data_IF_572815264004
#
_entry.id   IF_572815264004
#
_cell.length_a   1.000
_cell.length_b   1.000
_cell.length_c   1.000
_cell.angle_alpha   90.00
_cell.angle_beta   90.00
_cell.angle_gamma   90.00
#
_symmetry.space_group_name_H-M   'P 1'
#
loop_
_entity.id
_entity.type
_entity.pdbx_description
1 polymer ?
#
# COMPACT_ATOMS: atom_id res chain seq x y z
N UNK A 1 67.66 -50.85 -25.59
CA UNK A 1 66.34 -49.66 -25.65
C UNK A 1 65.92 -49.54 -24.59
N UNK A 2 65.88 -48.57 -23.76
CA UNK A 2 65.83 -48.58 -22.13
C UNK A 2 64.70 -47.78 -21.92
N UNK A 3 63.43 -47.75 -20.81
CA UNK A 3 62.73 -46.54 -20.32
C UNK A 3 62.23 -45.50 -20.46
N UNK A 4 61.03 -44.99 -20.56
CA UNK A 4 60.59 -44.12 -19.35
C UNK A 4 61.16 -43.11 -18.65
N UNK A 5 60.55 -41.67 -19.21
CA UNK A 5 60.79 -40.59 -17.98
C UNK A 5 59.38 -40.25 -17.77
N UNK A 6 58.72 -39.71 -17.00
CA UNK A 6 57.26 -39.56 -16.33
C UNK A 6 57.83 -38.28 -15.33
N UNK A 7 56.84 -37.56 -15.40
CA UNK A 7 56.66 -36.37 -14.33
C UNK A 7 57.14 -34.91 -15.33
N UNK A 8 56.35 -33.44 -14.80
CA UNK A 8 55.82 -33.36 -13.31
C UNK A 8 54.71 -32.49 -13.74
N UNK A 9 53.68 -32.26 -12.45
CA UNK A 9 52.42 -31.20 -12.45
C UNK A 9 53.00 -29.72 -12.36
N UNK A 10 52.14 -28.98 -12.38
CA UNK A 10 51.59 -27.66 -11.21
C UNK A 10 51.66 -26.39 -12.42
N UNK A 11 50.72 -25.90 -12.13
CA UNK A 11 49.51 -25.09 -10.91
C UNK A 11 48.74 -24.33 -11.61
N UNK A 12 47.48 -24.36 -10.76
CA UNK A 12 46.49 -23.55 -11.47
C UNK A 12 46.30 -22.15 -10.34
N UNK A 13 45.92 -21.47 -10.88
CA UNK A 13 45.43 -19.74 -10.53
C UNK A 13 46.44 -18.85 -9.68
N UNK A 14 46.40 -17.63 -10.76
CA UNK A 14 46.21 -16.43 -9.69
C UNK A 14 46.16 -15.10 -9.99
N UNK A 15 45.39 -14.78 -10.38
CA UNK A 15 45.61 -12.68 -9.44
C UNK A 15 46.14 -11.87 -10.82
N UNK A 16 45.47 -10.64 -11.14
CA UNK A 16 45.66 -9.61 -10.79
C UNK A 16 46.10 -8.44 -11.79
N UNK A 17 45.52 -7.80 -12.83
CA UNK A 17 45.49 -6.46 -12.05
C UNK A 17 44.21 -5.39 -12.19
N UNK A 18 43.73 -5.35 -11.47
CA UNK A 18 42.21 -3.93 -11.44
C UNK A 18 43.86 -2.80 -12.22
N UNK A 19 43.44 -2.06 -13.22
CA UNK A 19 43.44 -0.90 -13.65
C UNK A 19 42.17 0.03 -13.09
N UNK A 20 42.59 0.76 -12.15
CA UNK A 20 41.47 2.03 -11.26
C UNK A 20 41.84 3.27 -12.06
N UNK A 21 41.04 3.50 -13.09
CA UNK A 21 40.70 4.85 -14.12
C UNK A 21 40.00 5.65 -13.03
N UNK A 22 40.16 6.32 -12.39
CA UNK A 22 39.51 7.43 -11.46
C UNK A 22 39.12 8.46 -12.33
N UNK A 23 37.80 9.10 -12.18
CA UNK A 23 37.31 10.14 -12.95
C UNK A 23 35.37 9.93 -13.68
N UNK A 24 34.56 10.06 -11.84
CA UNK A 24 33.45 10.13 -11.57
C UNK A 24 32.77 11.51 -11.98
N UNK A 25 32.27 12.10 -12.66
CA UNK A 25 31.52 13.23 -12.79
C UNK A 25 29.70 12.52 -11.80
N UNK A 26 29.99 11.95 -10.26
CA UNK A 26 28.88 11.81 -10.01
C UNK A 26 27.83 13.03 -9.44
N UNK A 27 27.91 14.04 -9.77
CA UNK A 27 26.98 15.53 -9.61
C UNK A 27 26.61 15.78 -10.73
N UNK A 28 26.53 15.22 -11.78
CA UNK A 28 25.40 15.24 -13.05
C UNK A 28 24.62 14.59 -12.80
N UNK A 29 24.49 13.20 -12.65
CA UNK A 29 23.25 12.55 -12.85
C UNK A 29 22.58 12.21 -11.32
N UNK A 30 22.85 12.58 -10.38
CA UNK A 30 22.50 13.18 -9.09
C UNK A 30 21.69 14.55 -9.49
N UNK A 31 21.20 15.33 -10.01
CA UNK A 31 20.82 16.32 -10.15
C UNK A 31 19.31 16.08 -11.41
N UNK A 32 18.97 14.99 -12.61
CA UNK A 32 18.46 14.18 -13.14
C UNK A 32 17.76 13.53 -12.21
N UNK A 33 18.10 12.84 -11.18
CA UNK A 33 17.59 11.74 -10.24
C UNK A 33 16.70 12.69 -9.32
N UNK A 34 16.93 13.64 -9.24
CA UNK A 34 16.52 15.16 -7.84
C UNK A 34 15.01 15.27 -8.69
N UNK A 35 15.30 16.01 -10.18
CA UNK A 35 13.81 16.41 -10.82
C UNK A 35 12.95 15.54 -10.91
N UNK A 36 13.44 14.41 -11.54
CA UNK A 36 12.30 12.67 -11.23
C UNK A 36 11.84 12.82 -9.85
N UNK A 37 12.31 12.66 -9.23
CA UNK A 37 11.70 12.33 -7.81
C UNK A 37 11.04 13.68 -7.32
N UNK A 38 11.25 14.65 -7.28
CA UNK A 38 10.20 16.10 -7.64
C UNK A 38 9.27 16.03 -8.33
N UNK A 39 9.22 15.77 -9.68
CA UNK A 39 7.99 15.45 -10.25
C UNK A 39 6.93 13.77 -9.77
N UNK A 40 7.49 12.79 -9.38
CA UNK A 40 7.07 11.82 -8.77
C UNK A 40 5.94 12.33 -7.42
N UNK A 41 7.03 13.34 -6.44
CA UNK A 41 6.56 13.56 -5.48
C UNK A 41 5.27 14.71 -5.17
N UNK A 42 5.20 15.63 -6.04
CA UNK A 42 4.01 16.38 -6.25
C UNK A 42 3.19 15.73 -6.73
N UNK A 43 2.95 14.18 -7.19
CA UNK A 43 1.52 13.54 -7.28
C UNK A 43 0.88 13.22 -6.39
N UNK A 44 1.47 12.99 -5.07
CA UNK A 44 0.90 12.04 -4.05
C UNK A 44 0.76 13.60 -2.48
N UNK A 45 0.97 14.63 -2.99
CA UNK A 45 0.18 15.70 -2.05
C UNK A 45 -1.01 16.38 -2.86
N UNK A 46 -1.58 16.00 -3.79
CA UNK A 46 -2.72 16.48 -4.21
C UNK A 46 -3.85 15.58 -4.30
N UNK A 47 -3.54 14.40 -3.36
CA UNK A 47 -5.04 13.77 -2.73
C UNK A 47 -5.07 14.27 -1.46
N UNK A 48 -5.51 15.21 -1.53
CA UNK A 48 -6.41 15.36 -0.17
C UNK A 48 -7.23 14.48 -0.07
N UNK A 49 -7.31 13.19 0.56
CA UNK A 49 -8.23 12.47 0.83
C UNK A 49 -8.54 12.42 2.30
N UNK A 50 -10.01 13.32 1.94
CA UNK A 50 -10.35 13.48 3.60
C UNK A 50 -10.63 11.81 3.68
N UNK A 51 -10.13 11.50 4.93
CA UNK A 51 -10.37 9.82 5.38
C UNK A 51 -11.81 9.95 5.88
N UNK A 52 -12.77 9.29 5.25
CA UNK A 52 -14.33 9.47 6.14
C UNK A 52 -14.02 8.97 7.03
N UNK A 53 -14.65 9.63 8.17
CA UNK A 53 -14.93 9.46 9.60
C UNK A 53 -16.21 8.90 9.78
N UNK A 54 -15.55 7.43 10.40
CA UNK A 54 -16.76 6.58 10.98
C UNK A 54 -17.37 6.31 12.34
N UNK A 55 -18.70 5.96 12.57
CA UNK A 55 -18.48 5.57 13.76
C UNK A 55 -18.87 4.25 14.05
N UNK A 56 -18.38 3.18 15.14
CA UNK A 56 -18.75 1.77 14.81
C UNK A 56 -20.06 1.50 15.80
N UNK A 57 -21.25 1.25 15.37
CA UNK A 57 -22.25 0.85 16.19
C UNK A 57 -22.68 -0.68 16.21
N UNK A 58 -22.44 -1.43 17.08
CA UNK A 58 -23.21 -2.92 17.19
C UNK A 58 -24.37 -2.95 17.00
N UNK A 59 -25.01 -3.63 16.18
CA UNK A 59 -26.60 -4.16 15.90
C UNK A 59 -26.66 -4.88 17.49
N UNK A 60 -27.69 -4.65 17.82
CA UNK A 60 -28.41 -5.13 19.15
C UNK A 60 -30.00 -5.67 18.32
N UNK A 61 -30.39 -6.00 19.28
CA UNK A 61 -31.48 -7.34 18.89
C UNK A 61 -33.15 -6.52 18.83
N UNK A 62 -33.67 -6.02 17.69
CA UNK A 62 -34.76 -5.37 17.34
C UNK A 62 -34.16 -4.48 16.42
N UNK A 63 -33.16 -4.28 16.10
CA UNK A 63 -32.55 -2.85 15.34
C UNK A 63 -32.85 -3.19 13.76
N UNK A 64 -32.63 -2.33 13.20
CA UNK A 64 -32.92 -2.50 11.31
C UNK A 64 -31.60 -1.02 11.18
N UNK A 65 -31.60 -1.02 10.47
CA UNK A 65 -30.70 -0.03 9.54
C UNK A 65 -31.85 0.95 9.62
N UNK A 66 -32.80 1.30 9.11
CA UNK A 66 -33.64 2.16 9.65
C UNK A 66 -33.53 2.73 11.02
N UNK A 67 -34.09 1.76 11.91
CA UNK A 67 -33.58 2.66 13.34
C UNK A 67 -32.54 3.22 13.84
N UNK A 68 -31.65 2.38 13.57
CA UNK A 68 -30.19 3.13 13.54
C UNK A 68 -29.94 4.52 12.92
N UNK A 69 -30.55 4.52 11.40
CA UNK A 69 -29.99 5.54 10.51
C UNK A 69 -30.83 6.83 11.47
N UNK A 70 -32.25 6.47 11.87
CA UNK A 70 -33.22 7.59 12.84
C UNK A 70 -32.31 8.09 13.44
N UNK A 71 -31.84 6.97 14.71
CA UNK A 71 -31.68 7.34 15.87
C UNK A 71 -30.29 8.53 15.97
N UNK A 72 -28.90 8.18 14.57
CA UNK A 72 -27.91 9.08 14.84
C UNK A 72 -28.07 9.40 13.51
N UNK A 73 -28.53 10.02 12.79
CA UNK A 73 -28.83 11.02 11.48
C UNK A 73 -30.78 11.65 11.51
N UNK A 74 -30.80 11.90 12.95
CA UNK A 74 -32.11 12.78 12.98
C UNK A 74 -32.95 14.11 12.42
N UNK A 75 -31.41 14.27 11.57
CA UNK A 75 -31.78 15.29 11.03
C UNK A 75 -31.68 15.59 9.16
N UNK A 76 -30.89 14.54 8.78
CA UNK A 76 -30.79 13.68 7.87
C UNK A 76 -31.87 13.26 6.87
N UNK A 77 -32.02 13.23 5.73
CA UNK A 77 -32.97 11.84 5.08
C UNK A 77 -32.12 10.57 4.83
N UNK A 78 -33.09 10.09 6.35
CA UNK A 78 -33.32 8.56 6.38
C UNK A 78 -32.72 7.67 5.21
N UNK A 79 -33.37 8.03 4.53
CA UNK A 79 -33.12 6.75 3.37
C UNK A 79 -31.96 7.03 2.99
N UNK A 80 -31.60 8.06 2.35
CA UNK A 80 -30.27 8.61 1.98
C UNK A 80 -28.81 7.57 3.07
N UNK A 81 -29.48 8.10 4.61
CA UNK A 81 -28.27 7.57 5.26
C UNK A 81 -28.34 6.15 5.46
N UNK A 82 -29.63 5.48 5.23
CA UNK A 82 -29.48 4.05 5.56
C UNK A 82 -28.87 3.49 3.53
N UNK A 83 -29.24 4.36 2.78
CA UNK A 83 -28.21 3.95 1.47
C UNK A 83 -26.42 3.78 1.72
N UNK A 84 -26.08 4.96 2.02
CA UNK A 84 -24.96 5.72 2.93
C UNK A 84 -24.16 4.18 3.52
N UNK A 85 -24.92 4.05 4.63
CA UNK A 85 -24.50 3.05 5.71
C UNK A 85 -24.24 1.74 4.82
N UNK A 86 -25.09 1.37 3.99
CA UNK A 86 -25.33 0.13 3.09
C UNK A 86 -24.12 0.08 2.22
N UNK A 87 -23.70 1.16 1.39
CA UNK A 87 -22.54 1.18 0.41
C UNK A 87 -21.08 1.19 1.64
N UNK A 88 -20.90 2.11 2.88
CA UNK A 88 -20.10 2.08 3.23
C UNK A 88 -19.78 0.59 4.45
N UNK A 89 -20.61 -0.23 4.56
CA UNK A 89 -20.33 -1.59 4.96
C UNK A 89 -20.06 -2.80 4.11
N UNK A 90 -20.61 -2.32 3.08
CA UNK A 90 -20.96 -3.17 1.76
C UNK A 90 -21.84 -3.87 1.58
N UNK A 91 -23.04 -3.54 2.01
CA UNK A 91 -24.16 -4.38 2.54
C UNK A 91 -24.96 -4.68 0.93
N UNK A 92 -25.15 -5.66 0.67
CA UNK A 92 -26.06 -5.99 -0.63
C UNK A 92 -27.37 -5.76 -0.39
N UNK A 93 -28.43 -5.52 0.83
CA UNK A 93 -29.25 -5.51 1.05
C UNK A 93 -29.75 -4.93 2.17
N UNK A 94 -30.55 -4.63 3.13
CA UNK A 94 -30.98 -3.82 3.95
C UNK A 94 -31.10 -4.84 5.55
N UNK A 95 -30.33 -6.03 5.19
CA UNK A 95 -30.38 -7.08 6.15
C UNK A 95 -29.27 -7.39 6.73
N UNK A 96 -29.61 -6.95 8.39
CA UNK A 96 -28.67 -6.52 9.32
C UNK A 96 -28.67 -7.81 10.36
N UNK A 97 -27.74 -8.37 11.10
CA UNK A 97 -27.44 -9.36 11.97
C UNK A 97 -27.52 -8.80 13.51
N UNK A 98 -27.95 -9.65 14.44
CA UNK A 98 -27.72 -8.85 15.81
C UNK A 98 -26.03 -9.30 16.02
N UNK A 99 -25.37 -8.72 16.53
CA UNK A 99 -23.80 -8.66 16.82
C UNK A 99 -23.26 -7.71 16.03
N UNK A 100 -23.50 -7.95 14.85
CA UNK A 100 -22.64 -6.90 13.39
C UNK A 100 -22.16 -5.89 13.67
N UNK A 101 -21.27 -5.66 13.68
CA UNK A 101 -20.50 -4.10 13.62
C UNK A 101 -20.98 -3.43 12.32
N UNK A 102 -21.46 -2.30 12.79
CA UNK A 102 -21.87 -1.32 11.60
C UNK A 102 -21.23 -0.10 11.51
N UNK A 103 -20.36 0.32 10.85
CA UNK A 103 -19.63 1.28 10.46
C UNK A 103 -20.79 2.45 9.73
N UNK A 104 -20.85 3.62 10.29
CA UNK A 104 -21.98 4.55 10.56
C UNK A 104 -21.45 6.15 9.37
N UNK A 105 -21.08 6.66 8.44
CA UNK A 105 -20.12 7.50 7.73
C UNK A 105 -21.19 8.92 8.43
N UNK A 106 -19.67 10.48 8.98
CA UNK A 106 -20.59 10.83 9.49
C UNK A 106 -21.30 12.26 8.74
#
# INVERSE_FOLDING_TARGET
MYATHYGIRQRRASRAKQVIGLGRPKRLGLVLGAVAAAILGLAVVAHGGTTPTYTEVVVQPGDTLWSIATEHYPSDDVRARVDSIEEANGLQSPRIFVGQTLRLPA
#
